data_IF_266595805023
#
_entry.id   IF_266595805023
#
_cell.length_a   1.000
_cell.length_b   1.000
_cell.length_c   1.000
_cell.angle_alpha   90.00
_cell.angle_beta   90.00
_cell.angle_gamma   90.00
#
_symmetry.space_group_name_H-M   'P 1'
#
loop_
_entity.id
_entity.type
_entity.pdbx_description
1 polymer ?
#
# COMPACT_ATOMS: atom_id res chain seq x y z
N UNK A 1 1.68 -1.89 14.12
CA UNK A 1 2.39 -2.68 12.99
C UNK A 1 2.33 -2.22 11.11
N UNK A 2 2.80 -2.84 10.78
CA UNK A 2 3.19 -2.73 8.93
C UNK A 2 3.20 -3.93 8.12
N UNK A 3 3.47 -4.14 7.20
CA UNK A 3 3.08 -4.98 6.36
C UNK A 3 2.68 -6.52 6.84
N UNK A 4 3.24 -7.32 5.48
CA UNK A 4 1.85 -9.07 5.64
C UNK A 4 2.42 -9.61 6.91
N UNK A 5 3.48 -9.30 7.82
CA UNK A 5 3.96 -10.40 8.62
C UNK A 5 4.68 -11.76 8.00
N UNK A 6 5.22 -12.51 8.57
CA UNK A 6 5.40 -13.87 8.71
C UNK A 6 4.45 -15.20 8.50
N UNK A 7 3.84 -14.54 9.57
CA UNK A 7 3.73 -16.19 9.69
C UNK A 7 1.60 -15.39 10.18
N UNK A 8 0.86 -16.29 10.48
CA UNK A 8 -0.86 -15.75 10.52
C UNK A 8 -0.70 -15.79 12.45
N UNK A 9 0.61 -16.84 12.79
CA UNK A 9 0.26 -16.32 14.52
C UNK A 9 0.63 -14.99 14.71
N UNK A 10 1.11 -14.21 14.14
CA UNK A 10 1.67 -12.81 14.34
C UNK A 10 0.06 -11.87 14.49
N UNK A 11 -1.03 -12.22 14.56
CA UNK A 11 -2.01 -12.11 14.68
C UNK A 11 -2.52 -10.98 15.98
N UNK A 12 -1.90 -11.64 17.10
CA UNK A 12 -2.26 -10.91 18.27
C UNK A 12 -1.29 -10.11 18.65
N UNK A 13 -0.30 -9.72 18.12
CA UNK A 13 0.59 -8.73 17.83
C UNK A 13 0.13 -7.84 17.49
N UNK A 14 -0.61 -8.01 16.17
CA UNK A 14 -1.19 -6.70 14.74
C UNK A 14 -1.88 -6.35 15.63
N UNK A 15 -3.51 -7.15 16.22
CA UNK A 15 -4.40 -6.95 17.04
C UNK A 15 -4.16 -6.00 18.17
N UNK A 16 -3.25 -6.19 18.85
CA UNK A 16 -2.70 -5.63 19.91
C UNK A 16 -2.02 -4.11 19.56
N UNK A 17 -0.93 -4.08 18.45
CA UNK A 17 -0.35 -2.69 17.90
C UNK A 17 -1.63 -2.08 17.15
N UNK A 18 -2.67 -2.54 15.92
CA UNK A 18 -3.48 -1.92 15.39
C UNK A 18 -4.64 -1.61 16.35
N UNK A 19 -5.38 -2.51 16.44
CA UNK A 19 -6.79 -2.48 17.18
C UNK A 19 -6.86 -1.99 18.48
N UNK A 20 -5.82 -2.05 19.13
CA UNK A 20 -6.31 -1.73 20.67
C UNK A 20 -5.64 -0.81 20.94
N UNK A 21 -4.40 -0.75 20.07
CA UNK A 21 -3.58 0.58 20.25
C UNK A 21 -4.17 2.13 19.86
N UNK A 22 -5.05 1.88 18.73
CA UNK A 22 -5.95 3.02 17.86
C UNK A 22 -7.09 3.08 19.51
N UNK A 23 -7.65 1.91 19.58
CA UNK A 23 -8.62 1.83 21.05
C UNK A 23 -8.29 2.94 21.91
N UNK A 24 -6.93 2.62 22.30
CA UNK A 24 -6.92 3.88 23.49
C UNK A 24 -6.76 4.84 23.07
N UNK A 25 -6.34 4.98 22.57
CA UNK A 25 -5.78 6.59 21.70
C UNK A 25 -7.42 7.65 21.72
N UNK A 26 -8.06 6.86 20.61
CA UNK A 26 -9.42 7.58 20.64
C UNK A 26 -9.75 7.37 21.66
N UNK A 27 -9.86 6.50 23.09
CA UNK A 27 -10.61 6.84 24.12
C UNK A 27 -10.02 8.04 25.07
N UNK A 28 -8.53 7.50 25.01
CA UNK A 28 -7.98 9.21 25.50
C UNK A 28 -8.53 10.35 24.96
N UNK A 29 -8.38 10.42 23.70
CA UNK A 29 -8.71 11.70 23.05
C UNK A 29 -10.17 12.48 23.23
N UNK A 30 -11.09 11.40 23.65
CA UNK A 30 -12.70 11.46 24.13
C UNK A 30 -12.39 12.25 25.76
N UNK A 31 -11.52 11.21 26.47
CA UNK A 31 -11.70 12.02 27.77
C UNK A 31 -11.37 13.15 27.13
N UNK A 32 -9.85 14.06 27.09
CA UNK A 32 -9.77 14.64 27.00
C UNK A 32 -10.34 15.88 25.93
N UNK A 33 -11.56 15.46 25.92
CA UNK A 33 -12.52 16.06 24.61
C UNK A 33 -12.12 16.90 23.91
N UNK A 34 -10.89 16.19 23.29
CA UNK A 34 -10.02 16.79 22.14
C UNK A 34 -11.41 17.49 20.86
N UNK A 35 -10.63 18.66 20.66
CA UNK A 35 -11.63 19.52 19.52
C UNK A 35 -10.97 19.67 17.94
N UNK A 36 -9.65 18.82 18.05
CA UNK A 36 -8.85 18.92 16.82
C UNK A 36 -9.78 17.94 15.79
N UNK A 37 -8.43 18.04 14.47
CA UNK A 37 -8.75 17.03 13.59
C UNK A 37 -8.15 16.03 13.60
N UNK A 38 -8.53 14.33 13.17
CA UNK A 38 -7.60 13.45 13.22
C UNK A 38 -7.21 12.91 11.71
N UNK A 39 -5.98 12.42 11.37
CA UNK A 39 -5.56 11.99 10.31
C UNK A 39 -4.99 10.79 10.57
N UNK A 40 -5.75 9.63 9.78
CA UNK A 40 -5.36 7.82 10.13
C UNK A 40 -4.41 7.84 8.89
N UNK A 41 -3.44 7.01 9.15
CA UNK A 41 -2.49 6.46 8.27
C UNK A 41 -3.19 5.27 8.12
N UNK A 42 -4.27 5.07 6.92
CA UNK A 42 -4.42 4.04 6.49
C UNK A 42 -3.58 3.05 5.40
N UNK A 43 -4.31 1.88 4.87
CA UNK A 43 -3.60 1.95 3.12
C UNK A 43 -4.38 1.17 2.12
N UNK A 44 -3.56 0.69 1.00
CA UNK A 44 -4.31 0.32 -0.19
C UNK A 44 -4.85 -1.08 -0.14
N UNK A 45 -3.95 -1.77 0.99
CA UNK A 45 -4.44 -3.09 1.48
C UNK A 45 -5.64 -3.34 1.82
N UNK A 46 -6.74 -2.76 2.47
CA UNK A 46 -7.78 -2.84 2.38
C UNK A 46 -8.82 -2.81 1.25
N UNK A 47 -8.52 -2.96 0.24
CA UNK A 47 -9.19 -3.03 -1.13
C UNK A 47 -9.13 -4.61 -1.34
N UNK A 48 -7.91 -5.34 -0.95
CA UNK A 48 -7.84 -6.59 -1.10
C UNK A 48 -7.38 -6.90 -3.15
N UNK A 49 -7.62 -7.49 -3.67
CA UNK A 49 -7.65 -7.24 -4.90
C UNK A 49 -7.70 -6.36 -5.60
N UNK A 50 -7.67 -5.77 -6.77
CA UNK A 50 -8.01 -4.94 -6.93
C UNK A 50 -8.83 -4.83 -7.69
N UNK A 51 -9.01 -3.68 -8.64
CA UNK A 51 -10.35 -3.86 -9.52
C UNK A 51 -10.35 -3.78 -11.07
N UNK A 52 -10.83 -4.71 -11.04
CA UNK A 52 -10.88 -5.24 -12.93
C UNK A 52 -12.37 -5.54 -13.78
N UNK A 53 -11.97 -4.98 -15.28
CA UNK A 53 -12.87 -5.14 -16.07
C UNK A 53 -13.10 -6.83 -16.94
N UNK A 54 -14.24 -7.27 -17.17
CA UNK A 54 -13.76 -8.51 -18.41
C UNK A 54 -14.85 -7.84 -19.52
N UNK A 55 -14.18 -7.59 -20.22
CA UNK A 55 -14.82 -7.37 -21.75
C UNK A 55 -16.05 -7.88 -22.00
N UNK A 56 -16.90 -9.20 -21.55
CA UNK A 56 -18.17 -9.31 -21.43
C UNK A 56 -18.98 -8.90 -20.42
N UNK A 57 -18.71 -8.96 -18.71
CA UNK A 57 -19.11 -8.43 -18.10
C UNK A 57 -18.54 -7.23 -17.01
N UNK A 58 -18.30 -6.32 -17.53
CA UNK A 58 -17.83 -5.19 -17.21
C UNK A 58 -17.10 -5.36 -16.29
N UNK A 59 -17.42 -4.62 -14.35
CA UNK A 59 -16.19 -4.53 -13.76
C UNK A 59 -17.13 -5.93 -12.94
N UNK A 60 -16.27 -6.60 -12.75
CA UNK A 60 -15.75 -8.18 -11.62
C UNK A 60 -15.01 -7.63 -10.93
N UNK A 61 -14.85 -8.57 -9.68
CA UNK A 61 -14.19 -8.66 -8.36
C UNK A 61 -13.75 -10.01 -8.62
N UNK A 62 -12.48 -10.81 -8.92
CA UNK A 62 -11.85 -11.93 -8.66
C UNK A 62 -11.62 -12.60 -7.27
N UNK A 63 -12.09 -13.69 -7.27
CA UNK A 63 -11.70 -14.35 -5.86
C UNK A 63 -10.37 -14.57 -5.71
N UNK A 64 -9.94 -15.03 -4.49
CA UNK A 64 -8.44 -15.26 -4.56
C UNK A 64 -7.79 -16.01 -4.98
N UNK A 65 -6.68 -15.68 -5.65
CA UNK A 65 -6.15 -16.36 -7.14
C UNK A 65 -5.46 -17.74 -6.12
N UNK A 66 -5.71 -18.67 -7.01
CA UNK A 66 -5.23 -20.46 -6.55
C UNK A 66 -4.24 -20.87 -6.81
N UNK A 67 -3.64 -21.56 -5.78
CA UNK A 67 -2.12 -22.49 -5.74
C UNK A 67 -1.62 -22.50 -7.21
N UNK A 68 -3.05 -23.74 -7.48
CA UNK A 68 -2.79 -24.66 -8.51
C UNK A 68 -2.33 -23.74 -10.00
N UNK A 69 -3.14 -21.97 -10.02
CA UNK A 69 -2.95 -21.27 -10.71
C UNK A 69 -1.40 -20.56 -10.63
N UNK A 70 -1.04 -20.25 -9.80
CA UNK A 70 0.04 -19.56 -9.47
C UNK A 70 1.63 -20.52 -9.41
N UNK A 71 1.38 -21.64 -9.35
CA UNK A 71 2.33 -22.73 -9.16
C UNK A 71 2.46 -23.04 -10.99
N UNK A 72 1.23 -22.82 -12.09
CA UNK A 72 1.28 -23.16 -13.47
C UNK A 72 1.76 -22.43 -14.00
N UNK A 73 2.24 -21.32 -13.24
CA UNK A 73 2.62 -19.71 -13.70
C UNK A 73 1.75 -18.85 -14.64
N UNK A 74 0.42 -18.96 -13.96
CA UNK A 74 -0.87 -18.50 -14.28
C UNK A 74 -0.96 -17.49 -12.81
N UNK A 75 -0.69 -16.04 -13.39
CA UNK A 75 -0.65 -15.27 -12.97
C UNK A 75 -1.45 -14.54 -12.43
N UNK A 76 -2.14 -14.20 -13.64
CA UNK A 76 -3.24 -13.03 -13.76
C UNK A 76 -4.92 -13.66 -13.22
N UNK A 77 -5.67 -12.91 -12.14
CA UNK A 77 -7.05 -13.58 -12.14
C UNK A 77 -8.46 -13.88 -13.33
N UNK A 78 -8.47 -14.99 -13.10
CA UNK A 78 -9.60 -14.95 -14.40
C UNK A 78 -11.07 -14.18 -14.20
N UNK A 79 -11.62 -13.80 -15.08
CA UNK A 79 -13.09 -13.44 -14.62
C UNK A 79 -13.70 -14.57 -13.98
N UNK A 80 -14.53 -14.54 -12.81
CA UNK A 80 -15.17 -15.19 -12.31
C UNK A 80 -16.41 -15.37 -12.81
N UNK A 81 -17.01 -15.39 -13.82
CA UNK A 81 -18.08 -15.58 -14.38
C UNK A 81 -17.62 -16.16 -16.13
N UNK A 82 -16.88 -16.08 -16.73
CA UNK A 82 -16.51 -16.77 -17.97
C UNK A 82 -15.06 -17.27 -17.85
N UNK A 83 -14.49 -16.58 -16.74
CA UNK A 83 -12.87 -17.24 -16.87
C UNK A 83 -12.28 -16.76 -17.72
N UNK A 84 -12.28 -15.79 -18.65
CA UNK A 84 -11.76 -15.28 -19.25
C UNK A 84 -10.87 -14.01 -18.64
N UNK A 85 -9.88 -13.74 -19.73
CA UNK A 85 -8.87 -12.57 -18.87
C UNK A 85 -9.18 -11.48 -18.63
N UNK A 86 -8.82 -10.56 -17.25
CA UNK A 86 -9.08 -9.52 -16.79
C UNK A 86 -8.35 -8.20 -17.31
N UNK A 87 -9.11 -7.30 -17.50
CA UNK A 87 -7.90 -5.89 -17.68
C UNK A 87 -8.38 -5.42 -16.05
N UNK A 88 -6.95 -5.13 -15.56
CA UNK A 88 -6.78 -3.90 -14.24
C UNK A 88 -7.05 -2.67 -14.34
N UNK A 89 -8.32 -1.83 -13.67
CA UNK A 89 -8.25 -0.80 -13.74
C UNK A 89 -8.18 0.01 -12.41
N UNK A 90 -8.16 1.18 -11.83
CA UNK A 90 -7.93 2.41 -10.95
C UNK A 90 -8.71 2.02 -9.87
N UNK A 91 -8.30 1.80 -8.33
CA UNK A 91 -9.30 1.51 -7.49
C UNK A 91 -9.90 3.26 -6.78
N UNK A 92 -11.08 3.23 -6.54
CA UNK A 92 -11.73 4.76 -5.91
C UNK A 92 -11.71 4.10 -5.11
N UNK A 93 -12.28 5.17 -4.13
CA UNK A 93 -12.08 5.48 -2.79
C UNK A 93 -13.65 4.91 -2.24
N UNK A 94 -14.27 5.05 -3.04
CA UNK A 94 -15.82 4.08 -2.83
C UNK A 94 -15.73 2.46 -3.11
N UNK A 95 -14.60 1.84 -3.39
CA UNK A 95 -14.84 0.74 -3.77
C UNK A 95 -15.05 -0.46 -3.08
N UNK A 96 -15.72 -1.48 -2.63
CA UNK A 96 -15.79 -2.47 -1.90
C UNK A 96 -14.05 -2.75 -1.50
N UNK A 97 -14.56 -3.19 0.02
CA UNK A 97 -13.11 -3.10 0.94
C UNK A 97 -13.00 -5.12 0.98
N UNK A 98 -11.95 -5.09 1.04
CA UNK A 98 -11.69 -6.81 1.23
C UNK A 98 -10.08 -7.24 2.04
N UNK A 99 -9.98 -7.21 2.90
CA UNK A 99 -8.63 -7.17 3.32
C UNK A 99 -8.62 -8.76 3.64
N UNK A 100 -7.68 -8.95 2.61
CA UNK A 100 -6.64 -10.30 2.43
C UNK A 100 -5.53 -11.09 3.45
N UNK A 101 -5.53 -10.71 4.48
CA UNK A 101 -4.42 -10.51 5.28
C UNK A 101 -4.57 -9.92 6.53
N UNK A 102 -4.19 -10.76 7.96
CA UNK A 102 -4.06 -9.72 9.23
C UNK A 102 -4.16 -8.34 9.09
N UNK A 103 -2.75 -7.74 8.39
CA UNK A 103 -2.39 -6.48 8.44
C UNK A 103 -3.47 -5.54 8.03
N UNK A 104 -4.20 -6.04 6.49
CA UNK A 104 -5.32 -5.72 6.07
C UNK A 104 -6.45 -5.37 7.00
N UNK A 105 -6.88 -6.63 7.30
CA UNK A 105 -8.11 -6.90 8.55
C UNK A 105 -7.81 -5.41 10.08
N UNK A 106 -6.92 -5.82 10.31
CA UNK A 106 -6.60 -4.56 11.06
C UNK A 106 -6.04 -2.90 10.82
N UNK A 107 -5.77 -2.83 9.20
CA UNK A 107 -6.18 -1.48 8.65
C UNK A 107 -7.43 -0.63 8.94
N UNK A 108 -8.43 -1.93 8.20
CA UNK A 108 -9.54 -1.66 7.95
C UNK A 108 -10.34 -1.41 9.04
N UNK A 109 -10.23 -2.32 10.27
CA UNK A 109 -10.98 -1.92 11.50
C UNK A 109 -10.64 -0.66 12.06
N UNK A 110 -9.11 -0.16 11.66
CA UNK A 110 -8.72 1.38 12.21
C UNK A 110 -10.12 2.20 11.90
N UNK A 111 -9.90 2.16 10.20
CA UNK A 111 -10.82 2.96 9.78
C UNK A 111 -11.96 2.98 10.24
N UNK A 112 -12.63 1.46 10.70
CA UNK A 112 -13.97 1.55 11.26
C UNK A 112 -13.88 2.59 12.62
N UNK A 113 -13.33 1.90 13.68
CA UNK A 113 -12.94 2.75 14.82
C UNK A 113 -12.96 4.34 14.81
N UNK A 114 -12.23 5.09 13.99
CA UNK A 114 -12.10 6.17 13.79
C UNK A 114 -13.41 6.92 13.57
N UNK A 115 -14.27 6.24 12.51
CA UNK A 115 -15.43 6.50 11.35
C UNK A 115 -16.35 6.23 12.65
N UNK A 116 -16.41 5.70 13.73
CA UNK A 116 -17.52 5.87 14.82
C UNK A 116 -16.89 6.73 15.88
N UNK A 117 -15.64 6.89 16.02
CA UNK A 117 -15.79 7.79 17.09
C UNK A 117 -15.90 9.70 16.61
N UNK A 118 -15.48 9.49 15.08
CA UNK A 118 -16.15 10.72 14.21
C UNK A 118 -17.53 10.72 14.59
N UNK A 119 -18.37 10.38 14.50
CA UNK A 119 -19.50 10.23 14.50
C UNK A 119 -20.15 10.54 15.79
N UNK A 120 -19.96 9.65 16.90
CA UNK A 120 -19.80 10.19 18.50
C UNK A 120 -19.40 11.45 18.84
N UNK A 121 -18.09 11.60 18.32
CA UNK A 121 -17.65 13.00 19.05
C UNK A 121 -17.65 14.38 18.58
N UNK A 122 -18.03 14.13 16.99
CA UNK A 122 -18.25 15.09 16.05
C UNK A 122 -16.39 15.53 15.05
N UNK A 123 -15.50 15.10 16.20
CA UNK A 123 -13.95 15.35 15.55
C UNK A 123 -13.98 14.75 14.53
N UNK A 124 -13.74 15.32 13.19
CA UNK A 124 -13.45 15.14 11.84
C UNK A 124 -12.03 13.82 11.79
N UNK A 125 -12.59 13.11 11.28
CA UNK A 125 -11.21 12.11 10.78
C UNK A 125 -11.33 11.69 9.20
N UNK A 126 -10.19 12.15 8.58
CA UNK A 126 -9.42 11.80 7.39
C UNK A 126 -8.70 10.44 7.63
N UNK A 127 -9.25 9.60 6.41
CA UNK A 127 -8.14 8.21 6.63
C UNK A 127 -7.24 8.60 5.09
N UNK A 128 -6.15 8.67 5.17
CA UNK A 128 -5.20 8.05 4.29
C UNK A 128 -4.83 6.95 3.55
N UNK A 129 -5.20 6.53 2.69
CA UNK A 129 -4.78 5.05 2.18
C UNK A 129 -3.92 5.06 1.46
N UNK A 130 -2.55 5.21 2.17
CA UNK A 130 -1.42 4.96 1.30
C UNK A 130 -1.19 4.10 0.12
N UNK A 131 -0.85 3.92 -0.90
CA UNK A 131 0.07 2.87 -1.96
C UNK A 131 1.10 2.78 -1.16
N UNK A 132 1.79 2.25 -2.54
CA UNK A 132 3.20 2.15 -2.30
C UNK A 132 4.37 2.71 -1.95
N UNK A 133 4.45 3.39 -0.74
CA UNK A 133 4.84 4.21 -0.09
C UNK A 133 6.69 3.73 0.00
N UNK A 134 7.33 4.77 -0.96
CA UNK A 134 8.94 4.37 -1.08
C UNK A 134 9.78 5.50 -0.38
N UNK A 135 11.06 5.44 -0.69
CA UNK A 135 11.93 6.80 -0.40
C UNK A 135 12.97 7.07 0.91
N UNK A 136 13.63 7.44 0.92
CA UNK A 136 14.93 7.77 2.12
C UNK A 136 14.30 6.86 3.27
N UNK A 137 15.16 6.79 4.25
CA UNK A 137 14.81 6.73 5.89
C UNK A 137 14.03 5.26 5.87
N UNK A 138 13.42 4.19 4.65
CA UNK A 138 12.64 3.00 4.55
C UNK A 138 13.80 2.12 5.55
N UNK A 139 13.62 0.75 6.66
CA UNK A 139 14.52 0.30 7.07
C UNK A 139 14.48 -0.58 6.49
N UNK A 140 16.09 -1.39 6.77
CA UNK A 140 16.02 -2.49 6.05
C UNK A 140 16.15 -4.12 6.86
N UNK A 141 16.27 -5.00 5.86
CA UNK A 141 15.99 -6.28 6.08
C UNK A 141 15.51 -6.96 7.48
N UNK A 142 13.98 -6.32 7.00
CA UNK A 142 13.04 -6.53 7.55
C UNK A 142 11.95 -6.89 6.57
N UNK A 143 10.86 -8.31 6.95
CA UNK A 143 10.00 -8.75 6.15
C UNK A 143 8.83 -8.03 6.50
N UNK A 144 8.69 -7.03 7.51
CA UNK A 144 7.23 -5.96 7.54
C UNK A 144 7.75 -4.82 6.65
N UNK A 145 8.87 -4.35 6.01
CA UNK A 145 8.79 -3.19 4.85
C UNK A 145 8.52 -4.02 3.41
N UNK A 146 7.80 -2.63 2.68
CA UNK A 146 7.18 -3.32 1.18
C UNK A 146 8.42 -3.65 0.41
N UNK A 147 8.01 -3.75 -0.73
CA UNK A 147 9.01 -4.70 -1.48
C UNK A 147 10.19 -3.55 -2.41
N UNK A 148 9.91 -2.29 -2.33
CA UNK A 148 11.20 -1.48 -2.56
C UNK A 148 12.04 -1.21 -1.43
N UNK A 149 12.24 -1.83 0.01
CA UNK A 149 12.88 -1.80 1.05
C UNK A 149 13.87 -3.00 0.64
N UNK A 150 13.08 -3.72 0.45
CA UNK A 150 13.34 -5.51 0.63
C UNK A 150 14.85 -5.32 -0.73
N UNK A 151 14.06 -4.55 -2.32
CA UNK A 151 15.36 -4.53 -2.82
C UNK A 151 16.87 -3.77 -2.91
N UNK A 152 16.05 -2.59 -2.39
CA UNK A 152 17.33 -1.75 -1.85
C UNK A 152 18.03 -2.43 -1.13
N UNK A 153 17.43 -3.19 0.09
CA UNK A 153 18.35 -3.92 1.14
C UNK A 153 19.05 -5.11 0.44
N UNK A 154 18.58 -5.78 -0.77
CA UNK A 154 19.75 -6.68 -1.40
C UNK A 154 20.63 -6.23 -1.89
N UNK A 155 20.44 -5.04 -2.77
CA UNK A 155 21.46 -4.08 -3.56
C UNK A 155 22.37 -3.43 -3.15
N UNK A 156 22.34 -2.71 -1.61
CA UNK A 156 22.98 -2.63 -0.49
C UNK A 156 24.05 -3.58 -0.23
N UNK A 157 23.33 -5.00 0.13
CA UNK A 157 24.24 -6.38 0.23
C UNK A 157 24.92 -6.92 -1.06
N UNK A 158 24.80 -6.01 -2.12
CA UNK A 158 25.38 -6.55 -3.36
C UNK A 158 24.57 -8.01 -3.69
N UNK A 159 23.39 -7.54 -3.69
CA UNK A 159 22.58 -9.23 -4.18
C UNK A 159 21.55 -8.27 -5.01
N UNK A 160 20.84 -9.86 -5.91
CA UNK A 160 20.34 -9.68 -6.99
C UNK A 160 18.92 -8.76 -6.19
N UNK A 161 17.83 -7.86 -6.73
CA UNK A 161 16.76 -7.97 -6.33
C UNK A 161 16.05 -9.33 -6.78
N UNK A 162 15.37 -9.88 -5.75
CA UNK A 162 14.30 -11.58 -6.38
C UNK A 162 12.93 -10.69 -6.54
N UNK A 163 12.39 -10.55 -7.94
CA UNK A 163 10.93 -10.62 -8.13
C UNK A 163 10.58 -11.49 -8.49
N UNK A 164 9.53 -11.39 -7.77
CA UNK A 164 8.42 -13.22 -7.91
C UNK A 164 7.72 -12.80 -9.06
N UNK A 165 6.74 -14.03 -9.11
CA UNK A 165 5.87 -14.41 -10.09
C UNK A 165 6.93 -13.88 -11.69
N UNK A 166 6.55 -13.15 -12.63
CA UNK A 166 6.55 -12.24 -13.68
C UNK A 166 7.32 -11.20 -13.86
N UNK A 167 7.34 -10.73 -12.42
CA UNK A 167 7.13 -9.50 -12.00
C UNK A 167 6.24 -8.52 -12.61
N UNK A 168 5.24 -8.44 -13.29
CA UNK A 168 3.78 -7.76 -13.57
C UNK A 168 2.98 -7.50 -12.77
N UNK A 169 3.32 -7.61 -11.35
CA UNK A 169 2.36 -6.92 -10.93
C UNK A 169 2.15 -5.62 -10.59
N UNK A 170 0.90 -4.93 -10.84
CA UNK A 170 1.10 -3.53 -11.10
C UNK A 170 1.20 -2.70 -9.62
N UNK A 171 1.59 -1.80 -9.11
CA UNK A 171 1.36 -0.99 -7.72
C UNK A 171 1.63 0.45 -8.47
N UNK A 172 0.84 1.19 -7.53
CA UNK A 172 0.99 2.59 -7.44
C UNK A 172 2.13 3.04 -6.39
N UNK A 173 3.72 3.49 -7.08
CA UNK A 173 4.51 3.78 -6.07
C UNK A 173 4.98 5.17 -5.53
N UNK A 174 4.60 5.79 -4.18
CA UNK A 174 4.31 7.25 -3.90
C UNK A 174 5.79 7.59 -3.05
N UNK A 175 5.96 8.49 -3.60
CA UNK A 175 7.38 8.73 -3.01
C UNK A 175 6.79 9.64 -1.29
N UNK A 176 7.66 8.95 -0.39
CA UNK A 176 7.91 9.74 0.83
C UNK A 176 7.09 11.27 1.60
N UNK A 177 7.61 11.82 0.13
CA UNK A 177 7.71 13.44 0.65
C UNK A 177 6.18 13.79 0.09
N UNK A 178 5.85 13.04 -0.71
CA UNK A 178 4.37 13.03 -1.09
C UNK A 178 3.43 12.80 -0.06
N UNK A 179 3.71 11.63 0.63
CA UNK A 179 2.65 11.04 1.54
C UNK A 179 3.01 12.18 2.40
N UNK A 180 4.06 12.64 3.09
CA UNK A 180 3.88 13.74 3.86
C UNK A 180 3.11 14.77 3.90
N UNK A 181 3.59 15.09 2.58
CA UNK A 181 2.98 16.29 2.03
C UNK A 181 1.03 16.19 1.52
N UNK A 182 0.52 15.13 1.85
CA UNK A 182 -0.70 14.23 1.76
C UNK A 182 -1.17 14.82 3.14
N UNK A 183 -0.65 14.22 4.02
CA UNK A 183 -1.14 14.52 6.13
C UNK A 183 -0.78 16.02 6.19
N UNK A 184 -0.06 16.80 5.47
CA UNK A 184 -0.34 18.78 5.98
C UNK A 184 -1.05 18.88 5.62
N UNK A 185 -1.27 18.41 4.42
CA UNK A 185 -2.87 18.91 3.88
C UNK A 185 -3.98 18.66 4.37
N UNK A 186 -4.09 17.25 4.84
CA UNK A 186 -5.60 16.76 5.78
C UNK A 186 -5.44 17.54 6.86
N UNK A 187 -3.78 17.51 7.57
CA UNK A 187 -4.25 18.88 8.66
C UNK A 187 -4.33 20.15 8.78
N UNK A 188 -3.88 20.51 7.79
CA UNK A 188 -4.02 22.10 7.50
C UNK A 188 -5.49 22.66 6.88
N UNK A 189 -5.33 21.91 6.00
CA UNK A 189 -6.95 22.58 5.26
C UNK A 189 -7.95 23.12 6.27
N UNK A 190 -8.40 24.67 5.37
CA UNK A 190 -9.04 25.43 5.89
C UNK A 190 -10.30 24.82 6.74
N UNK A 191 -11.13 24.29 5.86
CA UNK A 191 -11.94 23.00 6.66
C UNK A 191 -11.64 21.91 6.54
N UNK A 192 -12.00 21.21 7.73
CA UNK A 192 -12.17 19.91 7.87
C UNK A 192 -12.62 18.58 6.92
N UNK A 193 -11.24 18.05 6.18
CA UNK A 193 -12.23 16.85 5.05
C UNK A 193 -12.25 15.50 5.95
N UNK A 194 -13.29 15.17 6.22
CA UNK A 194 -13.75 13.93 6.26
C UNK A 194 -13.64 12.82 5.13
N UNK A 195 -13.48 12.05 5.75
CA UNK A 195 -13.63 10.48 4.64
C UNK A 195 -12.27 9.63 4.52
N UNK A 196 -12.14 8.88 3.71
CA UNK A 196 -11.03 8.05 3.12
C UNK A 196 -10.78 8.39 1.63
N UNK A 197 -9.38 8.88 1.55
CA UNK A 197 -8.39 9.48 0.24
C UNK A 197 -7.10 8.65 -0.27
N UNK A 198 -7.37 7.81 -1.47
CA UNK A 198 -5.98 7.20 -2.06
C UNK A 198 -5.25 8.64 -1.96
N UNK A 199 -3.90 7.88 -1.35
CA UNK A 199 -2.61 8.62 -1.70
C UNK A 199 -1.57 8.06 -2.32
N UNK A 200 -1.49 8.17 -3.32
CA UNK A 200 -1.05 7.78 -4.97
C UNK A 200 -0.34 8.53 -5.74
N UNK A 201 0.29 8.20 -6.78
CA UNK A 201 0.84 9.06 -7.93
C UNK A 201 -0.02 9.15 -8.98
N UNK A 202 -1.14 8.06 -9.09
CA UNK A 202 -1.99 8.10 -9.89
C UNK A 202 -1.42 7.77 -11.43
N UNK A 203 -0.45 6.95 -11.16
CA UNK A 203 0.79 6.25 -11.92
C UNK A 203 0.99 4.91 -12.28
N UNK A 204 0.09 3.99 -12.31
CA UNK A 204 0.62 2.34 -12.03
C UNK A 204 2.03 1.88 -12.82
N UNK A 205 2.84 1.30 -11.88
CA UNK A 205 3.83 0.53 -12.43
C UNK A 205 4.24 -0.94 -11.99
N UNK A 206 5.29 -1.76 -12.88
CA UNK A 206 4.84 -2.93 -12.83
C UNK A 206 6.50 -3.39 -11.36
N UNK A 207 6.29 -4.63 -10.87
CA UNK A 207 6.98 -4.97 -9.75
C UNK A 207 8.57 -4.97 -10.30
N UNK A 208 8.45 -5.52 -11.69
CA UNK A 208 9.67 -5.58 -12.25
C UNK A 208 10.07 -3.95 -13.04
N UNK A 209 9.05 -3.15 -13.28
CA UNK A 209 10.02 -1.72 -13.96
C UNK A 209 10.62 -1.19 -12.00
N UNK A 210 9.94 -1.01 -11.09
CA UNK A 210 10.71 -0.66 -10.07
C UNK A 210 11.72 -1.45 -9.18
N UNK A 211 11.83 -2.27 -9.81
CA UNK A 211 13.08 -3.00 -9.32
C UNK A 211 14.31 -2.64 -10.43
N UNK A 212 13.68 -2.44 -11.89
CA UNK A 212 14.88 -2.23 -12.75
C UNK A 212 15.34 -1.09 -12.63
N UNK A 213 14.40 -0.08 -12.52
CA UNK A 213 14.85 1.49 -12.28
C UNK A 213 15.43 1.85 -10.64
N UNK A 214 15.16 0.87 -9.74
CA UNK A 214 16.02 0.79 -8.68
C UNK A 214 17.28 0.64 -8.88
N UNK A 215 17.37 -0.95 -9.65
CA UNK A 215 18.82 -0.84 -9.88
C UNK A 215 19.61 -0.04 -10.63
N UNK A 216 19.00 0.03 -11.89
CA UNK A 216 19.71 1.25 -12.72
C UNK A 216 20.09 2.73 -11.77
N UNK A 217 19.47 3.00 -10.69
CA UNK A 217 19.96 3.81 -9.92
C UNK A 217 21.08 3.82 -9.63
N UNK A 218 20.85 2.62 -8.67
CA UNK A 218 22.05 1.89 -7.49
C UNK A 218 23.66 1.83 -8.15
N UNK A 219 24.74 2.60 -7.50
CA UNK A 219 26.00 2.58 -7.66
C UNK A 219 26.75 1.42 -7.22
N UNK A 220 26.20 0.15 -6.27
CA UNK A 220 26.66 -0.60 -5.62
C UNK A 220 27.55 -1.98 -6.64
N UNK A 221 27.37 -2.01 -7.96
CA UNK A 221 27.90 -3.41 -8.42
C UNK A 221 26.59 -4.01 -8.09
N UNK A 222 25.54 -4.28 -7.62
CA UNK A 222 25.12 -5.23 -7.74
C UNK A 222 24.62 -6.20 -8.74
N UNK A 223 24.41 -7.54 -8.86
CA UNK A 223 23.68 -8.36 -10.20
C UNK A 223 22.08 -7.10 -10.42
N UNK A 224 21.55 -7.45 -11.85
CA UNK A 224 20.70 -7.80 -12.39
C UNK A 224 19.24 -7.89 -11.56
N UNK A 225 18.24 -7.31 -11.33
CA UNK A 225 16.81 -8.19 -10.83
C UNK A 225 16.83 -9.47 -11.39
N UNK A 226 16.64 -10.56 -10.53
CA UNK A 226 15.82 -11.65 -11.35
C UNK A 226 15.03 -11.92 -10.66
N UNK A 227 14.07 -12.13 -12.12
CA UNK A 227 12.58 -12.95 -12.71
C UNK A 227 12.51 -14.33 -11.56
N UNK A 228 12.06 -14.86 -10.70
CA UNK A 228 12.07 -15.91 -9.99
C UNK A 228 11.14 -17.30 -10.24
N UNK A 229 10.14 -16.38 -11.00
CA UNK A 229 8.50 -17.26 -10.92
C UNK A 229 8.23 -17.46 -9.59
N UNK A 230 8.78 -17.63 -8.28
CA UNK A 230 8.24 -17.88 -6.94
C UNK A 230 7.13 -17.00 -6.65
N UNK A 231 6.09 -17.02 -5.70
CA UNK A 231 5.00 -16.76 -5.33
C UNK A 231 4.68 -16.64 -3.87
N UNK A 232 3.59 -15.98 -3.22
CA UNK A 232 3.38 -15.67 -2.30
C UNK A 232 1.81 -16.15 -2.04
N UNK A 233 1.31 -16.94 -1.16
CA UNK A 233 -0.48 -17.32 -1.15
C UNK A 233 -1.07 -15.79 -0.48
N UNK A 234 -1.98 -15.35 -0.81
CA UNK A 234 -2.35 -14.00 -0.41
C UNK A 234 -1.64 -12.68 -0.95
N UNK A 235 -0.59 -12.54 -1.64
CA UNK A 235 -0.47 -11.36 -2.64
C UNK A 235 -1.41 -11.25 -3.92
N UNK A 236 -1.99 -10.01 -3.87
CA UNK A 236 -2.51 -9.78 -4.50
C UNK A 236 -1.50 -9.18 -5.92
N UNK A 237 -2.78 -9.57 -7.65
CA UNK A 237 -1.91 -8.90 -8.72
C UNK A 237 -1.80 -8.16 -8.96
N UNK A 238 -2.54 -6.83 -8.81
CA UNK A 238 -2.85 -5.53 -8.91
C UNK A 238 -3.48 -5.07 -8.38
N UNK A 239 -3.12 -4.17 -7.51
CA UNK A 239 -3.55 -3.05 -7.06
C UNK A 239 -2.94 -1.07 -7.16
N UNK A 240 -3.54 -0.15 -7.90
CA UNK A 240 -3.35 0.96 -7.81
C UNK A 240 -4.96 1.58 -7.64
N UNK A 241 -4.90 3.17 -7.52
CA UNK A 241 -5.93 3.52 -7.99
C UNK A 241 -5.28 5.61 -8.36
N UNK A 242 -6.98 5.81 -8.29
CA UNK A 242 -6.50 6.92 -8.90
C UNK A 242 -6.64 8.23 -7.96
N UNK A 243 -5.52 9.18 -7.89
CA UNK A 243 -6.07 10.14 -6.82
C UNK A 243 -6.51 11.55 -7.06
N UNK A 244 -7.74 11.20 -7.61
CA UNK A 244 -8.53 12.52 -7.98
C UNK A 244 -9.64 13.19 -7.28
N UNK A 245 -9.93 12.31 -6.26
CA UNK A 245 -10.61 12.22 -4.71
C UNK A 245 -9.91 13.19 -3.97
N UNK A 246 -8.74 12.85 -3.77
CA UNK A 246 -7.17 14.18 -2.57
C UNK A 246 -7.31 14.73 -3.35
N UNK A 247 -7.11 14.76 -5.07
CA UNK A 247 -7.05 16.26 -5.69
C UNK A 247 -7.90 17.33 -5.36
N UNK A 248 -9.65 16.40 -5.58
CA UNK A 248 -10.61 17.53 -5.56
C UNK A 248 -10.95 17.97 -4.40
N UNK A 249 -10.86 17.36 -3.34
CA UNK A 249 -11.01 17.09 -1.73
C UNK A 249 -10.14 17.74 -0.92
N UNK A 250 -8.91 17.99 -1.11
CA UNK A 250 -7.73 18.00 -0.16
C UNK A 250 -6.16 19.13 -0.93
N UNK A 251 -6.70 19.21 -2.87
CA UNK A 251 -5.94 19.64 -3.23
C UNK A 251 -4.24 18.75 -3.57
N UNK A 252 -4.22 17.63 -2.91
CA UNK A 252 -3.24 16.86 -2.97
C UNK A 252 -2.77 16.35 -4.62
N UNK A 253 -1.88 16.39 -5.01
CA UNK A 253 -1.26 15.76 -6.53
C UNK A 253 -0.02 15.33 -6.21
N UNK A 254 0.47 14.18 -6.08
CA UNK A 254 2.03 13.65 -6.41
C UNK A 254 2.88 14.45 -7.16
N UNK A 255 4.14 14.92 -6.75
CA UNK A 255 4.73 15.72 -7.31
C UNK A 255 6.19 15.19 -7.71
N UNK A 256 6.84 14.51 -7.05
CA UNK A 256 8.38 13.38 -7.01
C UNK A 256 8.13 12.39 -8.66
N UNK A 257 8.94 13.01 -9.06
CA UNK A 257 8.94 12.21 -10.42
C UNK A 257 9.54 10.57 -10.03
N UNK A 258 8.79 9.72 -10.85
CA UNK A 258 9.41 8.25 -10.14
C UNK A 258 10.81 7.85 -10.06
N UNK A 259 11.56 8.66 -11.60
CA UNK A 259 12.77 7.95 -12.08
C UNK A 259 13.75 8.69 -10.68
N UNK A 260 13.92 10.17 -10.33
CA UNK A 260 14.18 10.87 -9.63
C UNK A 260 14.25 10.19 -8.39
N UNK A 261 13.09 10.06 -7.99
CA UNK A 261 12.71 9.53 -6.53
C UNK A 261 13.09 7.90 -6.43
N UNK A 262 13.33 7.17 -7.29
CA UNK A 262 14.09 5.87 -7.09
C UNK A 262 15.53 6.32 -7.31
N UNK A 263 16.26 7.33 -8.13
CA UNK A 263 17.26 7.63 -7.75
C UNK A 263 17.89 8.15 -6.52
N UNK A 264 17.49 8.87 -6.02
CA UNK A 264 17.28 9.78 -4.52
C UNK A 264 17.39 8.34 -3.56
N UNK A 265 16.34 7.52 -3.41
CA UNK A 265 16.29 6.34 -2.60
C UNK A 265 17.46 5.63 -3.04
N UNK A 266 18.05 4.71 -4.18
CA UNK A 266 19.30 4.22 -4.39
C UNK A 266 20.14 4.93 -3.70
N UNK A 267 20.52 5.80 -3.35
CA UNK A 267 21.62 7.15 -2.98
C UNK A 267 21.39 7.01 -1.50
N UNK A 268 20.25 6.73 -0.72
CA UNK A 268 20.07 6.86 0.93
C UNK A 268 19.96 5.85 1.60
N UNK A 269 20.54 6.12 2.52
CA UNK A 269 20.85 5.30 3.63
C UNK A 269 19.57 4.72 4.28
N UNK A 270 19.77 3.20 4.11
CA UNK A 270 18.80 2.63 4.70
C UNK A 270 18.47 2.48 6.11
N UNK A 271 17.54 3.16 7.13
CA UNK A 271 17.21 2.81 8.61
C UNK A 271 17.63 1.40 9.13
N UNK A 272 18.31 0.78 9.96
CA UNK A 272 18.02 -0.03 10.96
C UNK A 272 17.01 -0.58 11.07
N UNK A 273 16.98 -2.16 11.09
CA UNK A 273 15.16 -2.42 11.59
C UNK A 273 14.89 -2.08 13.11
N UNK A 274 13.28 -1.60 13.25
CA UNK A 274 13.39 -1.42 14.69
C UNK A 274 13.73 -2.71 15.47
N UNK A 275 14.23 -2.45 16.94
CA UNK A 275 14.88 -3.49 17.73
C UNK A 275 13.29 -4.13 18.20
#
# INVERSE_FOLDING_TARGET
>A
MVGLGSDVRDIADYVAHNDLGTAVLLRELARARFAGRLVLASSMVVYGEGRYACAEHGLVRPGPRREADLAAGRYEPPCPVCGASLAPHSIPEDAPLDPRNVYAATKLHQEHLAAAFSRETGVPVTALRYHNVYGPRMPRDTPYAGVASIFASALAGGRAPRVFEDGGQLRDFVHVRDVARANVLALTAPTAVPGAFNVASGTPRSIGEMASALHAASTRGAPAPLTTGEYRLGDVRHVFAGADLAAERLGFRAQEPFRAGMAEFAAAALRAPPR
#
